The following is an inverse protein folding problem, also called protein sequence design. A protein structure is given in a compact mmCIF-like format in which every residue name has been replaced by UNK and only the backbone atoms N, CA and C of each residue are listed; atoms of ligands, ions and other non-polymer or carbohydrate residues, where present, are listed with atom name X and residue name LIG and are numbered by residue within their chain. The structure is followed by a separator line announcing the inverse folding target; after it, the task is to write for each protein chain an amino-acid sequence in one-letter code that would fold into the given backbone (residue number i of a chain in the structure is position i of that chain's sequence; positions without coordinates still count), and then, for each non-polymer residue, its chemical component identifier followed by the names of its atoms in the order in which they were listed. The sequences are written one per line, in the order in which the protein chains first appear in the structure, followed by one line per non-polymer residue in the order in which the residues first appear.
data_IF_960873345348
#
_entry.id   IF_960873345348
#
_cell.length_a   1.000
_cell.length_b   1.000
_cell.length_c   1.000
_cell.angle_alpha   90.00
_cell.angle_beta   90.00
_cell.angle_gamma   90.00
#
_symmetry.space_group_name_H-M   'P 1'
#
loop_
_entity.id
_entity.type
_entity.pdbx_description
1 polymer ?
#
# COMPACT_ATOMS: atom_id res chain seq x y z
N UNK A 1 5.14 -7.85 -33.31
CA UNK A 1 5.98 -6.97 -33.32
C UNK A 1 7.01 -7.59 -32.33
N UNK A 2 8.06 -6.98 -32.44
CA UNK A 2 9.53 -7.79 -32.01
C UNK A 2 9.79 -7.73 -30.65
N UNK A 3 9.97 -8.54 -30.05
CA UNK A 3 10.22 -8.55 -28.37
C UNK A 3 11.95 -7.84 -28.35
N UNK A 4 12.43 -6.93 -27.59
CA UNK A 4 13.59 -6.80 -27.34
C UNK A 4 13.73 -6.54 -25.65
N UNK A 5 15.17 -7.24 -25.56
CA UNK A 5 16.02 -7.04 -24.34
C UNK A 5 15.53 -7.39 -22.68
N UNK A 6 15.53 -8.56 -22.99
CA UNK A 6 16.15 -9.56 -22.09
C UNK A 6 17.85 -9.73 -21.87
N UNK A 7 17.79 -9.14 -21.40
CA UNK A 7 19.83 -8.80 -20.73
C UNK A 7 20.47 -7.91 -19.54
N UNK A 8 19.80 -7.58 -18.45
CA UNK A 8 20.43 -7.24 -17.06
C UNK A 8 19.93 -7.40 -16.10
N UNK A 9 20.38 -8.76 -15.61
CA UNK A 9 20.49 -9.00 -14.18
C UNK A 9 21.88 -9.87 -14.22
N UNK A 10 23.34 -9.47 -14.28
CA UNK A 10 24.42 -10.18 -13.80
C UNK A 10 24.70 -9.03 -13.17
N UNK A 11 24.91 -7.96 -12.81
CA UNK A 11 25.79 -6.76 -12.31
C UNK A 11 25.68 -6.35 -11.17
N UNK A 12 24.30 -7.18 -10.13
CA UNK A 12 23.93 -6.44 -9.17
C UNK A 12 24.13 -7.66 -8.12
N UNK A 13 25.03 -8.66 -7.97
CA UNK A 13 25.28 -9.49 -7.02
C UNK A 13 26.79 -9.72 -6.23
N UNK A 14 27.41 -8.36 -7.01
CA UNK A 14 28.52 -8.44 -6.34
C UNK A 14 28.83 -7.50 -5.43
N UNK A 15 28.14 -6.73 -4.76
CA UNK A 15 27.94 -5.44 -3.61
C UNK A 15 27.88 -5.99 -2.01
N UNK A 16 27.65 -7.25 -2.11
CA UNK A 16 27.16 -8.04 -0.53
C UNK A 16 28.21 -8.30 0.48
N UNK A 17 29.54 -8.31 0.20
CA UNK A 17 30.65 -9.01 1.13
C UNK A 17 31.89 -8.02 1.81
N UNK A 18 31.37 -6.86 1.81
CA UNK A 18 32.96 -6.37 2.57
C UNK A 18 31.93 -5.26 3.72
N UNK A 19 31.57 -5.61 4.33
CA UNK A 19 31.73 -5.07 5.86
C UNK A 19 31.11 -5.72 7.05
N UNK A 20 32.19 -6.51 7.33
CA UNK A 20 32.79 -7.37 9.04
C UNK A 20 33.72 -6.43 9.01
N UNK A 21 33.62 -5.54 9.38
CA UNK A 21 35.14 -4.63 10.14
C UNK A 21 34.54 -4.40 11.30
N UNK A 22 34.63 -5.30 12.32
CA UNK A 22 35.00 -5.10 13.71
C UNK A 22 36.03 -3.67 14.24
N UNK A 23 35.56 -2.78 14.23
CA UNK A 23 36.61 -1.76 14.81
C UNK A 23 37.40 -2.19 16.16
N UNK A 24 38.35 -1.83 16.60
CA UNK A 24 38.76 -2.36 18.16
C UNK A 24 38.44 -1.39 18.95
N UNK A 25 37.42 -1.51 20.20
CA UNK A 25 37.58 -1.01 20.99
C UNK A 25 38.03 0.09 21.70
N UNK A 26 38.00 0.97 21.53
CA UNK A 26 38.95 2.19 21.80
C UNK A 26 39.04 2.11 23.70
N UNK A 27 39.93 2.33 24.31
CA UNK A 27 39.61 2.57 26.14
C UNK A 27 39.08 3.80 26.43
N UNK A 28 37.44 3.79 27.20
CA UNK A 28 37.15 5.25 27.50
C UNK A 28 38.17 6.17 27.99
N UNK A 29 38.07 6.87 27.51
CA UNK A 29 38.65 8.24 29.01
C UNK A 29 37.89 8.31 29.87
N UNK A 30 38.52 8.63 31.00
CA UNK A 30 38.02 9.53 32.44
C UNK A 30 36.84 10.30 31.95
N UNK A 31 35.24 9.96 32.16
CA UNK A 31 33.87 11.11 32.10
C UNK A 31 34.13 12.30 33.01
N UNK A 32 34.68 13.55 32.35
CA UNK A 32 34.31 14.53 32.15
C UNK A 32 32.76 14.98 32.46
N UNK A 33 32.36 15.38 33.68
CA UNK A 33 31.44 15.64 34.37
C UNK A 33 30.53 17.12 33.90
N UNK A 34 30.23 16.74 32.40
CA UNK A 34 29.90 17.89 31.79
C UNK A 34 28.37 18.81 33.01
N UNK A 35 28.37 20.02 32.87
CA UNK A 35 27.21 20.57 33.46
C UNK A 35 25.71 20.07 33.08
N UNK A 36 25.07 19.60 33.90
CA UNK A 36 23.85 19.12 33.85
C UNK A 36 22.88 20.44 32.66
N UNK A 37 22.69 20.44 31.19
CA UNK A 37 22.29 21.29 30.72
C UNK A 37 20.75 20.77 30.81
N UNK A 38 19.76 22.01 31.86
CA UNK A 38 18.24 21.99 31.72
C UNK A 38 17.70 21.70 30.49
N UNK A 39 17.57 20.48 30.07
CA UNK A 39 16.89 20.10 28.67
C UNK A 39 15.29 20.96 29.23
N UNK A 40 14.31 21.70 27.85
CA UNK A 40 13.81 22.86 28.39
C UNK A 40 12.38 22.12 27.95
N UNK A 41 11.36 21.69 29.08
CA UNK A 41 10.18 20.88 28.60
C UNK A 41 9.39 21.70 27.31
N UNK A 42 9.41 21.33 27.06
CA UNK A 42 8.84 21.54 25.49
C UNK A 42 7.33 21.31 25.50
N UNK A 43 6.45 22.08 26.23
CA UNK A 43 5.24 21.62 26.39
C UNK A 43 4.51 21.63 24.74
N UNK A 44 4.41 20.23 24.87
CA UNK A 44 3.39 19.45 23.95
C UNK A 44 1.93 20.44 23.82
N UNK A 45 1.66 21.21 22.66
CA UNK A 45 0.15 21.60 22.22
C UNK A 45 -0.59 20.55 22.55
N UNK A 46 -1.90 21.14 22.36
CA UNK A 46 -3.16 20.04 22.35
C UNK A 46 -3.11 20.02 20.83
N UNK A 47 -2.49 20.67 19.99
CA UNK A 47 -2.90 20.37 18.80
C UNK A 47 -2.03 19.76 17.78
N UNK A 48 -0.47 19.61 18.62
CA UNK A 48 0.07 18.40 18.13
C UNK A 48 -0.45 17.08 18.60
N UNK A 49 -0.87 16.67 19.62
CA UNK A 49 -1.56 15.56 20.13
C UNK A 49 -2.63 15.24 18.91
N UNK A 50 -3.63 16.24 18.47
CA UNK A 50 -4.94 16.23 17.45
C UNK A 50 -4.18 15.85 15.96
N UNK A 51 -2.83 16.17 15.41
CA UNK A 51 -2.35 16.10 14.26
C UNK A 51 -1.30 14.63 14.12
N UNK A 52 -0.47 14.28 15.64
CA UNK A 52 -0.63 12.71 15.41
C UNK A 52 -1.53 11.79 15.53
N UNK A 53 -2.45 11.81 16.11
CA UNK A 53 -3.44 10.89 16.02
C UNK A 53 -4.36 10.61 15.02
N UNK A 54 -4.19 12.10 14.02
CA UNK A 54 -4.83 11.90 12.30
C UNK A 54 -3.99 11.37 11.56
N UNK A 55 -2.75 11.47 11.96
CA UNK A 55 -1.38 10.95 10.66
C UNK A 55 -1.07 9.51 11.43
N UNK A 56 -1.64 9.05 12.59
CA UNK A 56 -1.49 7.84 12.63
C UNK A 56 -3.01 6.92 12.10
N UNK A 57 -3.93 7.82 12.32
CA UNK A 57 -5.19 6.92 11.42
C UNK A 57 -5.13 6.77 10.24
N UNK A 58 -4.53 7.98 9.19
CA UNK A 58 -4.35 8.15 7.88
C UNK A 58 -3.45 7.19 7.42
N UNK A 59 -2.66 6.89 8.59
CA UNK A 59 -1.27 5.62 8.15
C UNK A 59 -2.11 4.20 8.31
N UNK A 60 -2.38 4.39 9.12
CA UNK A 60 -3.44 3.29 9.18
C UNK A 60 -4.24 2.62 7.89
N UNK A 61 -4.99 3.49 7.75
CA UNK A 61 -5.99 3.72 6.86
C UNK A 61 -5.40 3.53 5.21
N UNK A 62 -4.48 4.12 4.99
CA UNK A 62 -3.56 3.74 3.66
C UNK A 62 -2.73 2.81 4.20
N UNK A 63 -2.26 1.68 4.83
CA UNK A 63 -2.12 0.34 4.96
C UNK A 63 -2.72 -0.77 4.62
N UNK A 64 -4.34 -0.46 5.28
CA UNK A 64 -5.63 -1.31 4.87
C UNK A 64 -6.17 -1.02 3.36
N UNK A 65 -5.66 0.33 2.90
CA UNK A 65 -6.06 0.30 1.47
C UNK A 65 -5.41 -0.51 0.52
N UNK A 66 -3.62 -0.64 1.22
CA UNK A 66 -3.06 -1.06 0.32
C UNK A 66 -2.96 -2.87 0.19
N UNK A 67 -3.38 -3.08 1.61
CA UNK A 67 -3.53 -4.71 1.62
C UNK A 67 -4.53 -4.98 1.02
N UNK A 68 -5.47 -4.42 0.58
CA UNK A 68 -6.69 -4.98 -0.29
C UNK A 68 -6.49 -4.53 -1.90
N UNK A 69 -5.46 -4.03 -2.20
CA UNK A 69 -5.07 -3.81 -3.63
C UNK A 69 -5.72 -2.61 -3.53
N UNK A 70 -5.76 -1.42 -3.28
CA UNK A 70 -6.77 -0.52 -3.76
C UNK A 70 -6.11 0.41 -4.59
N UNK A 71 -4.46 0.43 -4.90
CA UNK A 71 -3.69 1.48 -5.85
C UNK A 71 -3.74 0.77 -7.16
N UNK A 72 -4.31 -0.02 -6.89
CA UNK A 72 -4.77 -0.65 -8.39
C UNK A 72 -5.98 -0.94 -8.89
N UNK A 73 -7.14 -0.99 -8.16
CA UNK A 73 -8.60 -1.56 -8.30
C UNK A 73 -9.56 -0.31 -8.19
N UNK A 74 -8.92 0.99 -7.11
CA UNK A 74 -9.69 2.01 -6.94
C UNK A 74 -8.54 3.17 -6.81
N UNK A 75 -8.15 3.06 -8.02
CA UNK A 75 -6.53 3.93 -8.30
C UNK A 75 -7.02 5.56 -8.23
N UNK A 76 -8.15 5.88 -8.86
CA UNK A 76 -8.42 7.44 -8.90
C UNK A 76 -8.56 7.89 -7.61
N UNK A 77 -9.42 6.76 -6.21
CA UNK A 77 -9.61 7.35 -5.05
C UNK A 77 -8.86 7.48 -4.20
N UNK A 78 -7.45 6.10 -4.52
CA UNK A 78 -6.77 6.47 -3.58
C UNK A 78 -5.58 7.34 -3.93
N UNK A 79 -5.39 7.52 -5.16
CA UNK A 79 -4.30 8.91 -5.49
C UNK A 79 -5.12 10.36 -5.22
N UNK A 80 -6.18 10.46 -4.93
CA UNK A 80 -6.98 11.79 -4.11
C UNK A 80 -6.63 11.41 -2.65
N UNK A 81 -6.67 10.90 -2.15
CA UNK A 81 -6.02 10.46 -0.65
C UNK A 81 -5.00 10.60 -0.80
N UNK A 82 -3.85 9.97 -1.36
CA UNK A 82 -2.60 10.34 -1.12
C UNK A 82 -1.94 11.50 -1.25
N UNK A 83 -3.04 12.24 -2.68
CA UNK A 83 -2.43 13.67 -2.54
C UNK A 83 -2.61 14.56 -1.33
N UNK A 84 -3.92 14.67 -0.47
CA UNK A 84 -4.14 14.59 0.93
C UNK A 84 -3.28 14.79 1.36
N UNK A 85 -2.73 13.11 1.66
CA UNK A 85 -1.48 12.79 2.81
C UNK A 85 -0.89 13.67 2.44
N UNK A 86 0.02 14.16 1.22
CA UNK A 86 1.25 14.46 0.98
C UNK A 86 0.76 16.36 0.92
N UNK A 87 0.25 16.38 1.29
CA UNK A 87 -0.55 18.16 1.27
C UNK A 87 -0.70 18.16 3.09
N UNK A 88 -0.98 17.18 4.04
CA UNK A 88 -0.84 17.54 5.07
C UNK A 88 0.44 17.45 5.68
N UNK A 89 1.33 16.44 5.05
CA UNK A 89 2.24 16.68 5.17
C UNK A 89 3.43 18.18 4.70
N UNK A 90 3.32 18.60 3.85
CA UNK A 90 3.75 19.61 3.66
C UNK A 90 2.73 21.08 4.94
N UNK A 91 2.12 20.94 5.23
CA UNK A 91 1.10 21.82 6.38
C UNK A 91 1.98 21.70 7.70
N UNK A 92 2.32 19.93 8.27
CA UNK A 92 2.91 20.27 9.57
C UNK A 92 4.70 20.16 9.32
N UNK A 93 4.89 20.74 8.01
CA UNK A 93 6.34 20.83 8.21
C UNK A 93 6.58 22.53 7.94
N UNK A 94 5.47 23.23 7.92
CA UNK A 94 4.94 24.59 7.99
C UNK A 94 4.70 24.94 9.95
N UNK A 95 4.67 23.85 10.37
CA UNK A 95 3.99 23.79 11.91
C UNK A 95 2.37 24.38 11.84
N UNK A 96 2.05 24.41 10.52
CA UNK A 96 0.06 24.13 10.40
C UNK A 96 -0.70 23.25 10.87
N UNK A 97 -0.18 22.42 12.25
CA UNK A 97 -0.67 21.12 12.69
C UNK A 97 -2.33 21.06 12.72
N UNK A 98 -3.06 22.37 12.79
CA UNK A 98 -4.33 22.05 12.97
C UNK A 98 -4.69 22.02 11.26
N UNK A 99 -4.18 22.82 9.91
CA UNK A 99 -4.76 22.02 8.84
C UNK A 99 -4.11 20.60 8.70
N UNK A 100 -2.88 20.25 9.34
CA UNK A 100 -2.10 19.54 8.98
C UNK A 100 -3.54 18.23 9.52
N UNK A 101 -3.64 17.99 10.81
CA UNK A 101 -5.00 17.35 11.36
C UNK A 101 -5.90 16.92 10.13
N UNK A 102 -6.54 18.32 9.99
CA UNK A 102 -7.56 18.17 9.43
C UNK A 102 -7.18 17.61 7.72
N UNK A 103 -6.33 17.48 6.83
CA UNK A 103 -5.76 16.93 5.90
C UNK A 103 -5.60 15.56 5.85
N UNK A 104 -5.12 14.87 7.33
CA UNK A 104 -4.92 13.80 7.50
C UNK A 104 -6.06 12.94 8.31
N UNK A 105 -7.30 14.13 8.18
CA UNK A 105 -8.60 13.39 8.40
C UNK A 105 -9.01 12.79 7.23
N UNK A 106 -8.77 13.45 6.63
CA UNK A 106 -9.56 13.70 5.04
C UNK A 106 -8.87 12.72 4.30
N UNK A 107 -7.46 12.46 4.02
CA UNK A 107 -7.23 11.34 3.70
C UNK A 107 -7.30 10.10 4.66
N UNK A 108 -7.79 10.18 5.24
CA UNK A 108 -8.19 8.91 6.05
C UNK A 108 -9.61 7.99 5.84
N UNK A 109 -10.64 9.06 5.50
CA UNK A 109 -11.46 9.20 4.73
C UNK A 109 -11.72 8.74 3.33
N UNK A 110 -10.47 9.17 2.66
CA UNK A 110 -10.22 9.01 1.34
C UNK A 110 -9.78 7.62 1.32
N UNK A 111 -8.53 7.09 2.00
CA UNK A 111 -7.87 5.73 1.95
C UNK A 111 -9.17 4.75 2.00
N UNK A 112 -10.43 4.71 3.37
CA UNK A 112 -10.87 3.46 3.76
C UNK A 112 -12.19 3.21 2.73
N UNK A 113 -12.27 4.52 1.41
CA UNK A 113 -13.39 4.69 0.76
C UNK A 113 -12.55 3.84 -0.32
N UNK A 114 -11.48 4.30 -0.79
CA UNK A 114 -10.56 3.50 -1.74
C UNK A 114 -10.59 2.01 -1.41
N UNK A 115 -10.34 1.40 -0.18
CA UNK A 115 -10.39 0.29 0.44
C UNK A 115 -11.19 -0.16 -0.20
N UNK A 116 -13.01 0.03 0.27
CA UNK A 116 -14.00 -0.12 -0.20
C UNK A 116 -14.22 -0.09 -1.63
N UNK A 117 -13.92 0.37 -2.02
CA UNK A 117 -14.15 0.29 -3.49
C UNK A 117 -13.39 -0.68 -4.45
N UNK A 118 -12.35 -1.02 -3.35
CA UNK A 118 -11.42 -2.67 -4.12
C UNK A 118 -12.03 -3.68 -3.98
N UNK A 119 -12.41 -3.76 -2.34
CA UNK A 119 -13.58 -4.65 -2.13
C UNK A 119 -14.39 -5.06 -2.77
N UNK A 120 -15.08 -4.05 -3.45
CA UNK A 120 -16.54 -4.01 -4.22
C UNK A 120 -16.05 -4.35 -5.55
N UNK A 121 -14.92 -4.35 -6.04
CA UNK A 121 -14.11 -4.67 -7.78
C UNK A 121 -13.56 -5.72 -7.18
N UNK A 122 -12.99 -6.74 -6.07
CA UNK A 122 -13.13 -7.99 -6.09
C UNK A 122 -14.19 -8.69 -5.90
N UNK A 123 -15.27 -8.40 -4.94
CA UNK A 123 -16.83 -9.36 -5.39
C UNK A 123 -17.09 -9.18 -6.75
N UNK A 124 -17.08 -7.81 -7.53
CA UNK A 124 -17.60 -7.89 -8.70
C UNK A 124 -17.02 -9.15 -9.66
N UNK A 125 -15.78 -8.78 -9.59
CA UNK A 125 -15.05 -10.01 -10.70
C UNK A 125 -15.10 -11.06 -9.93
N UNK A 126 -15.13 -11.78 -9.07
CA UNK A 126 -15.52 -13.11 -8.77
C UNK A 126 -16.76 -13.34 -8.94
N UNK A 127 -17.46 -12.59 -9.11
CA UNK A 127 -19.37 -13.09 -9.32
C UNK A 127 -19.27 -13.19 -11.02
N UNK A 128 -18.19 -12.54 -11.63
CA UNK A 128 -18.25 -12.49 -13.53
C UNK A 128 -17.28 -13.78 -13.57
N UNK A 129 -16.08 -14.01 -12.82
CA UNK A 129 -15.47 -14.99 -13.47
C UNK A 129 -16.91 -16.71 -12.83
N UNK A 130 -17.11 -16.65 -11.88
CA UNK A 130 -18.53 -17.76 -11.48
C UNK A 130 -19.25 -18.12 -12.69
N UNK A 131 -19.90 -16.54 -13.10
CA UNK A 131 -20.91 -16.78 -14.09
C UNK A 131 -20.20 -17.32 -15.40
N UNK A 132 -18.60 -17.02 -15.71
CA UNK A 132 -18.28 -17.34 -17.02
C UNK A 132 -17.95 -18.78 -16.67
N UNK A 133 -17.40 -19.31 -15.61
CA UNK A 133 -17.18 -20.77 -15.57
C UNK A 133 -19.18 -21.63 -15.64
N UNK A 134 -19.59 -21.12 -15.21
CA UNK A 134 -20.97 -21.82 -15.59
C UNK A 134 -21.45 -21.38 -17.31
N UNK A 135 -21.21 -20.69 -17.73
CA UNK A 135 -21.49 -20.81 -19.21
C UNK A 135 -21.05 -21.46 -19.92
N UNK A 136 -19.56 -21.76 -19.34
CA UNK A 136 -18.65 -22.54 -20.29
C UNK A 136 -19.26 -24.24 -19.85
N UNK A 137 -19.16 -24.61 -18.76
CA UNK A 137 -19.66 -25.56 -18.27
C UNK A 137 -21.18 -25.96 -19.23
N UNK A 138 -21.89 -25.08 -19.35
CA UNK A 138 -23.37 -25.16 -19.93
C UNK A 138 -23.19 -25.35 -21.49
N UNK A 139 -22.13 -25.18 -22.04
CA UNK A 139 -21.86 -25.18 -23.71
C UNK A 139 -21.14 -26.14 -23.70
N UNK A 140 -20.26 -26.89 -22.95
CA UNK A 140 -19.45 -28.20 -22.98
C UNK A 140 -20.76 -29.39 -22.37
N UNK A 141 -21.78 -29.30 -22.07
CA UNK A 141 -22.81 -30.51 -22.01
C UNK A 141 -23.54 -29.93 -23.29
N UNK A 142 -24.31 -28.54 -23.40
CA UNK A 142 -24.68 -28.97 -24.98
C UNK A 142 -24.07 -29.04 -25.98
N UNK A 143 -22.24 -29.10 -26.29
CA UNK A 143 -21.68 -29.34 -27.18
C UNK A 143 -22.00 -30.95 -27.20
N UNK A 144 -21.21 -31.52 -26.28
CA UNK A 144 -21.23 -32.79 -25.96
C UNK A 144 -22.57 -33.72 -26.15
N UNK A 145 -23.83 -33.52 -25.61
CA UNK A 145 -24.98 -33.40 -26.50
C UNK A 145 -25.38 -33.50 -27.52
N UNK A 146 -24.67 -32.67 -28.33
CA UNK A 146 -25.08 -32.13 -30.16
C UNK A 146 -24.10 -33.39 -30.83
N UNK A 147 -23.06 -33.94 -30.06
CA UNK A 147 -21.83 -34.80 -30.74
C UNK A 147 -22.42 -36.05 -30.38
N UNK A 148 -23.58 -36.67 -29.38
CA UNK A 148 -23.87 -37.67 -28.91
C UNK A 148 -24.84 -37.98 -29.75
N UNK A 149 -25.75 -36.95 -30.11
CA UNK A 149 -26.79 -37.17 -31.18
C UNK A 149 -26.83 -37.62 -32.50
N UNK A 150 -25.57 -36.56 -33.03
CA UNK A 150 -24.86 -36.51 -34.45
C UNK A 150 -24.56 -38.25 -34.66
N UNK A 151 -23.85 -38.85 -33.31
CA UNK A 151 -23.33 -40.00 -33.46
C UNK A 151 -24.41 -40.92 -33.37
N UNK A 152 -25.52 -41.43 -32.87
CA UNK A 152 -26.41 -41.89 -33.17
C UNK A 152 -27.34 -41.96 -34.33
N UNK A 153 -27.51 -40.25 -35.32
CA UNK A 153 -28.09 -40.40 -36.28
C UNK A 153 -27.56 -41.14 -37.91
N UNK A 154 -26.05 -41.71 -37.51
CA UNK A 154 -24.66 -42.18 -38.22
C UNK A 154 -25.22 -44.32 -38.42
N UNK A 155 -25.81 -44.87 -37.60
CA UNK A 155 -25.96 -45.76 -37.48
C UNK A 155 -27.53 -46.76 -38.02
#
# INVERSE_FOLDING_TARGET
MKTKSFLIPVILAALFFASCASAPVEPAAPAEEVPAEETPEVESSADDTAMIEAKASAQSAKDAAVEVHAPKAAADEFDSAQSLFDKAGEAEKKSDYSQAAEMYNQAAEGFKASADSAEKAREDAEAAMAAADRAISDSKTAADAALQTASEDEK
#
